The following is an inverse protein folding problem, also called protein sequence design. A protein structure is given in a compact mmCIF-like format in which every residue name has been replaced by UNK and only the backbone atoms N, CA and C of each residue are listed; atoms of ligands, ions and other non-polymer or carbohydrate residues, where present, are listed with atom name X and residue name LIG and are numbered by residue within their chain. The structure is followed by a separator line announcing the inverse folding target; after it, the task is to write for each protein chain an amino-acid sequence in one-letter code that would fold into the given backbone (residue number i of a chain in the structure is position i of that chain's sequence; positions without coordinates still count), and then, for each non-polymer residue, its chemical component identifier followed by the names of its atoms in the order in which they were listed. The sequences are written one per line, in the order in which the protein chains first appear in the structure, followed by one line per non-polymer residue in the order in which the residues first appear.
data_IF_045793719103
#
_entry.id   IF_045793719103
#
_cell.length_a   1.000
_cell.length_b   1.000
_cell.length_c   1.000
_cell.angle_alpha   90.00
_cell.angle_beta   90.00
_cell.angle_gamma   90.00
#
_symmetry.space_group_name_H-M   'P 1'
#
loop_
_entity.id
_entity.type
_entity.pdbx_description
1 polymer ?
#
# COMPACT_ATOMS: atom_id res chain seq x y z
N UNK A 1 -0.87 12.39 8.14
CA UNK A 1 1.19 12.11 7.29
C UNK A 1 2.31 11.22 7.91
N UNK A 2 2.94 10.18 7.28
CA UNK A 2 3.95 9.97 7.85
C UNK A 2 5.16 10.61 8.63
N UNK A 3 5.67 10.17 9.53
CA UNK A 3 6.64 10.71 10.11
C UNK A 3 7.93 10.50 9.46
N UNK A 4 8.15 10.00 8.36
CA UNK A 4 9.41 9.33 8.04
C UNK A 4 9.02 10.47 6.11
N UNK A 5 10.00 10.88 5.82
CA UNK A 5 10.26 11.79 4.15
C UNK A 5 9.38 10.78 3.37
N UNK A 6 9.28 11.66 2.51
CA UNK A 6 7.99 10.65 1.18
C UNK A 6 8.98 10.44 0.00
N UNK A 7 9.79 9.42 -0.22
CA UNK A 7 10.68 8.81 -1.53
C UNK A 7 10.31 9.59 -2.83
N UNK A 8 11.13 10.35 -3.65
CA UNK A 8 10.57 10.52 -5.13
C UNK A 8 10.98 9.22 -5.94
N UNK A 9 10.43 9.04 -6.74
CA UNK A 9 10.77 8.18 -7.73
C UNK A 9 12.22 7.57 -7.89
N UNK A 10 13.55 8.61 -8.09
CA UNK A 10 14.73 8.83 -8.28
C UNK A 10 15.41 7.98 -6.99
N UNK A 11 14.74 8.27 -6.02
CA UNK A 11 15.35 7.92 -4.39
C UNK A 11 14.98 6.31 -4.29
N UNK A 12 13.80 5.81 -5.12
CA UNK A 12 13.85 4.39 -4.09
C UNK A 12 14.33 3.08 -5.12
N UNK A 13 15.21 2.26 -4.63
CA UNK A 13 16.20 1.63 -4.96
C UNK A 13 14.89 0.36 -5.87
N UNK A 14 14.15 -0.11 -5.47
CA UNK A 14 13.24 -1.10 -5.72
C UNK A 14 12.45 -0.62 -7.16
N UNK A 15 12.92 -1.53 -8.08
CA UNK A 15 12.18 -0.96 -9.58
C UNK A 15 10.43 -1.43 -9.38
N UNK A 16 10.24 -1.84 -8.42
CA UNK A 16 8.64 -2.48 -8.54
C UNK A 16 7.63 -1.62 -8.00
N UNK A 17 8.32 -0.97 -6.77
CA UNK A 17 8.06 0.30 -5.80
C UNK A 17 8.39 1.30 -6.42
N UNK A 18 9.11 1.42 -7.32
CA UNK A 18 9.18 3.21 -8.10
C UNK A 18 8.18 2.84 -9.26
N UNK A 19 8.14 2.04 -10.02
CA UNK A 19 7.35 1.75 -11.00
C UNK A 19 5.19 1.58 -10.55
N UNK A 20 5.16 0.81 -8.79
CA UNK A 20 4.08 1.59 -8.24
C UNK A 20 3.66 3.26 -7.96
N UNK A 21 4.96 3.49 -7.90
CA UNK A 21 4.91 4.98 -7.40
C UNK A 21 4.43 5.98 -8.66
N UNK A 22 5.06 6.03 -9.72
CA UNK A 22 5.02 6.18 -10.98
C UNK A 22 3.66 6.24 -11.73
N UNK A 23 2.97 4.72 -11.43
CA UNK A 23 1.76 4.33 -11.94
C UNK A 23 0.35 5.18 -11.03
N UNK A 24 0.45 5.31 -9.89
CA UNK A 24 -0.35 5.81 -8.95
C UNK A 24 -0.69 7.31 -8.46
N UNK A 25 1.13 7.84 -8.00
CA UNK A 25 1.32 8.72 -7.77
C UNK A 25 0.49 8.72 -5.95
N UNK A 26 0.32 7.47 -5.30
CA UNK A 26 0.24 7.38 -4.08
C UNK A 26 1.57 7.38 -3.29
N UNK A 27 1.82 8.48 -1.93
CA UNK A 27 3.01 8.51 -1.16
C UNK A 27 3.28 7.84 -0.62
N UNK A 28 2.14 6.34 -0.42
CA UNK A 28 2.53 4.97 0.21
C UNK A 28 3.79 4.84 0.11
N UNK A 29 4.01 4.39 -1.66
CA UNK A 29 4.82 4.05 -2.30
C UNK A 29 5.96 4.66 -2.08
N UNK A 30 6.03 6.06 -1.78
CA UNK A 30 7.38 6.79 -1.54
C UNK A 30 7.89 6.52 0.43
N UNK A 31 6.79 5.66 1.15
CA UNK A 31 6.92 5.53 2.38
C UNK A 31 7.67 4.61 2.38
N UNK A 32 7.01 3.19 1.46
CA UNK A 32 7.82 2.17 1.85
C UNK A 32 8.83 1.88 0.99
N UNK A 33 9.07 2.48 0.38
CA UNK A 33 10.55 3.03 -0.83
C UNK A 33 11.97 2.27 0.31
N UNK A 34 11.41 3.26 1.60
CA UNK A 34 12.64 3.50 2.49
C UNK A 34 12.59 1.32 3.18
N UNK A 35 11.90 0.19 2.93
CA UNK A 35 12.43 -0.76 3.08
C UNK A 35 11.17 -1.59 2.23
N UNK A 36 11.82 -1.51 0.81
CA UNK A 36 10.82 -2.35 -0.12
C UNK A 36 10.92 -3.69 -0.28
N UNK A 37 11.82 -4.24 0.63
CA UNK A 37 11.96 -5.78 0.77
C UNK A 37 10.59 -6.47 1.41
N UNK A 38 10.48 -5.79 2.90
CA UNK A 38 9.33 -6.19 4.18
C UNK A 38 7.83 -5.09 3.07
N UNK A 39 7.67 -4.36 2.19
CA UNK A 39 6.88 -3.82 1.68
C UNK A 39 5.95 -5.03 0.47
N UNK A 40 7.08 -5.75 -0.30
CA UNK A 40 6.74 -6.58 -0.79
C UNK A 40 6.02 -8.03 -0.39
N UNK A 41 6.48 -8.18 0.89
CA UNK A 41 5.98 -9.77 1.75
C UNK A 41 5.05 -9.01 1.91
N UNK A 42 4.59 -8.15 2.21
CA UNK A 42 3.56 -7.30 3.18
C UNK A 42 2.60 -7.72 1.92
N UNK A 43 2.65 -7.01 0.49
CA UNK A 43 2.22 -7.05 -0.82
C UNK A 43 1.67 -8.84 -1.46
N UNK A 44 2.54 -10.00 -1.37
CA UNK A 44 2.57 -10.84 -1.26
C UNK A 44 1.44 -11.52 -0.54
N UNK A 45 1.61 -11.05 1.09
CA UNK A 45 0.29 -11.49 1.65
C UNK A 45 -0.97 -11.15 1.62
N UNK A 46 -1.26 -9.85 1.37
CA UNK A 46 -2.52 -8.65 1.28
C UNK A 46 -2.94 -9.10 -0.39
N UNK A 47 -2.10 -8.60 -1.40
CA UNK A 47 -3.15 -8.84 -2.90
C UNK A 47 -3.88 -10.15 -2.80
N UNK A 48 -3.68 -11.03 -2.30
CA UNK A 48 -4.59 -12.66 -2.62
C UNK A 48 -5.88 -12.62 -2.11
N UNK A 49 -6.14 -11.87 -0.79
CA UNK A 49 -6.68 -11.43 0.63
C UNK A 49 -7.51 -10.62 -0.47
N UNK A 50 -6.91 -9.03 -1.18
CA UNK A 50 -7.82 -7.83 -1.81
C UNK A 50 -8.43 -8.37 -2.78
N UNK A 51 -7.89 -9.40 -3.89
CA UNK A 51 -8.03 -9.10 -5.09
C UNK A 51 -8.77 -10.97 -5.50
N UNK A 52 -8.40 -11.62 -4.65
CA UNK A 52 -8.81 -12.99 -4.66
C UNK A 52 -10.19 -13.49 -3.94
N UNK A 53 -10.23 -14.49 -3.65
CA UNK A 53 -11.61 -15.33 -3.24
C UNK A 53 -12.71 -14.97 -3.42
N UNK A 54 -14.32 -15.36 -2.53
CA UNK A 54 -14.94 -15.47 -2.48
C UNK A 54 -16.14 -14.25 -2.77
N UNK A 55 -15.68 -13.51 -1.82
CA UNK A 55 -16.26 -11.80 -1.76
C UNK A 55 -16.26 -10.98 -2.61
N UNK A 56 -17.21 -10.00 -3.17
CA UNK A 56 -16.75 -9.64 -4.23
C UNK A 56 -15.47 -7.84 -4.02
N UNK A 57 -14.86 -7.42 -4.71
CA UNK A 57 -14.31 -6.57 -4.15
C UNK A 57 -14.54 -5.23 -3.46
N UNK A 58 -15.70 -5.21 -4.00
CA UNK A 58 -16.34 -4.02 -3.21
C UNK A 58 -16.82 -4.00 -1.85
N UNK A 59 -17.10 -4.91 -1.44
CA UNK A 59 -17.10 -5.40 -0.17
C UNK A 59 -16.55 -5.24 0.89
N UNK A 60 -14.92 -5.85 0.41
CA UNK A 60 -13.87 -5.85 1.25
C UNK A 60 -13.37 -4.50 1.16
N UNK A 61 -13.66 -3.64 0.34
CA UNK A 61 -13.41 -2.47 0.22
C UNK A 61 -14.34 -1.50 1.23
N UNK A 62 -15.35 -2.24 1.28
CA UNK A 62 -16.33 -1.41 2.76
C UNK A 62 -15.62 -1.96 4.09
N UNK A 63 -15.33 -3.27 4.13
CA UNK A 63 -14.79 -3.96 5.54
C UNK A 63 -13.92 -3.42 5.60
N UNK A 64 -12.73 -2.87 4.56
CA UNK A 64 -11.65 -2.01 4.90
C UNK A 64 -11.75 -0.92 5.44
N UNK A 65 -12.45 -0.40 4.76
CA UNK A 65 -12.75 0.90 5.34
C UNK A 65 -13.70 1.18 6.85
N UNK A 66 -14.54 0.18 7.26
CA UNK A 66 -15.24 -0.26 8.26
C UNK A 66 -14.01 -0.34 9.52
N UNK A 67 -13.31 -1.25 9.16
CA UNK A 67 -12.01 -1.85 10.13
C UNK A 67 -10.99 -0.64 10.45
N UNK A 68 -10.78 0.41 9.41
CA UNK A 68 -9.98 1.61 9.51
C UNK A 68 -10.26 2.66 10.05
N UNK A 69 -12.07 2.57 10.37
CA UNK A 69 -12.52 3.82 10.74
C UNK A 69 -12.63 3.40 12.50
N UNK A 70 -12.78 2.14 12.72
CA UNK A 70 -12.49 1.52 13.93
C UNK A 70 -11.34 2.06 14.88
N UNK A 71 -10.21 2.19 13.97
CA UNK A 71 -8.79 2.09 14.62
C UNK A 71 -8.38 3.31 14.11
N UNK A 72 -9.41 4.44 13.91
CA UNK A 72 -8.77 5.83 13.83
C UNK A 72 -7.88 5.87 13.11
N UNK A 73 -7.62 4.94 11.66
CA UNK A 73 -6.55 5.16 10.69
C UNK A 73 -7.04 5.70 9.64
N UNK A 74 -6.65 7.44 9.31
CA UNK A 74 -7.17 8.41 8.56
C UNK A 74 -6.69 8.03 6.87
N UNK A 75 -7.39 8.52 6.44
CA UNK A 75 -7.29 8.01 4.61
C UNK A 75 -6.09 9.49 4.90
#
# INVERSE_FOLDING_TARGET
MARLAVLTPEQIDDPDVRAMLEATGDEMFGVYGHCSDLFQAFLQFYRPAKYGGRLPFALKELVRLKVAGLNDCQR
#
